data_IF_938524372699
#
_entry.id   IF_938524372699
#
_cell.length_a   1.000
_cell.length_b   1.000
_cell.length_c   1.000
_cell.angle_alpha   90.00
_cell.angle_beta   90.00
_cell.angle_gamma   90.00
#
_symmetry.space_group_name_H-M   'P 1'
#
loop_
_entity.id
_entity.type
_entity.pdbx_description
1 polymer ?
#
# COMPACT_ATOMS: atom_id res chain seq x y z
N UNK A 1 2.55 26.79 33.98
CA UNK A 1 3.39 27.37 32.85
C UNK A 1 4.48 25.67 33.22
N UNK A 2 4.28 24.63 32.45
CA UNK A 2 5.37 24.02 31.95
C UNK A 2 4.33 23.07 31.07
N UNK A 3 4.41 22.40 29.77
CA UNK A 3 4.48 21.56 29.44
C UNK A 3 3.67 21.73 27.32
N UNK A 4 4.79 22.09 27.12
CA UNK A 4 4.81 22.45 25.67
C UNK A 4 6.42 22.02 25.38
N UNK A 5 6.59 20.66 25.22
CA UNK A 5 7.55 20.49 24.50
C UNK A 5 8.17 19.13 24.77
N UNK A 6 7.51 18.13 22.90
CA UNK A 6 7.90 16.64 23.18
C UNK A 6 7.00 16.33 22.06
N UNK A 7 6.54 17.20 21.06
CA UNK A 7 5.97 15.91 20.07
C UNK A 7 6.75 16.22 18.57
N UNK A 8 7.95 17.75 18.71
CA UNK A 8 8.72 18.07 17.50
C UNK A 8 9.62 16.57 17.11
N UNK A 9 10.24 15.44 18.19
CA UNK A 9 11.57 14.93 18.34
C UNK A 9 10.53 13.68 17.33
N UNK A 10 9.41 13.00 18.09
CA UNK A 10 9.10 11.75 16.65
C UNK A 10 9.01 12.08 15.23
N UNK A 11 8.47 13.49 15.07
CA UNK A 11 8.27 13.72 13.35
C UNK A 11 9.23 13.83 12.56
N UNK A 12 10.25 14.26 13.56
CA UNK A 12 11.88 14.48 12.83
C UNK A 12 12.36 13.33 12.55
N UNK A 13 11.95 12.22 13.69
CA UNK A 13 12.92 11.09 13.03
C UNK A 13 12.29 10.16 11.94
N UNK A 14 10.94 9.65 12.27
CA UNK A 14 10.11 9.46 11.62
C UNK A 14 10.30 9.85 9.76
N UNK A 15 10.72 11.44 9.54
CA UNK A 15 10.90 11.68 8.28
C UNK A 15 12.41 11.17 8.11
N UNK A 16 13.24 11.28 8.81
CA UNK A 16 14.95 10.94 9.03
C UNK A 16 14.55 9.70 8.40
N UNK A 17 13.72 8.79 9.36
CA UNK A 17 14.01 7.10 8.99
C UNK A 17 13.35 6.63 7.40
N UNK A 18 12.29 7.83 7.18
CA UNK A 18 11.49 7.54 5.86
C UNK A 18 12.55 8.05 4.49
N UNK A 19 13.16 9.07 4.97
CA UNK A 19 14.14 9.69 3.95
C UNK A 19 15.49 8.34 3.77
N UNK A 20 15.70 8.21 4.76
CA UNK A 20 16.58 6.90 4.68
C UNK A 20 15.89 5.91 4.10
N UNK A 21 15.14 5.16 4.21
CA UNK A 21 14.55 4.11 3.63
C UNK A 21 14.48 4.43 2.00
N UNK A 22 13.87 5.39 1.37
CA UNK A 22 13.50 6.22 0.13
C UNK A 22 14.93 6.28 -0.59
N UNK A 23 16.10 6.61 -0.06
CA UNK A 23 17.01 6.63 -0.70
C UNK A 23 17.96 5.31 -0.85
N UNK A 24 17.65 4.08 0.23
CA UNK A 24 18.41 2.85 0.11
C UNK A 24 17.28 2.01 -1.06
N UNK A 25 16.16 2.17 -1.05
CA UNK A 25 15.18 1.88 -2.19
C UNK A 25 16.08 2.27 -3.48
N UNK A 26 16.20 3.48 -3.56
CA UNK A 26 16.52 4.53 -4.85
C UNK A 26 17.73 3.60 -5.07
N UNK A 27 18.76 3.90 -4.48
CA UNK A 27 20.00 3.21 -4.98
C UNK A 27 19.98 1.71 -5.22
N UNK A 28 18.99 0.73 -4.56
CA UNK A 28 18.98 -0.33 -4.61
C UNK A 28 18.39 -0.58 -6.19
N UNK A 29 17.74 -0.29 -7.12
CA UNK A 29 17.10 0.05 -8.22
C UNK A 29 17.98 0.41 -9.20
N UNK A 30 18.13 1.50 -9.06
CA UNK A 30 19.42 2.03 -10.13
C UNK A 30 20.64 1.43 -10.43
N UNK A 31 21.15 0.44 -9.36
CA UNK A 31 22.30 -0.83 -8.88
C UNK A 31 21.65 -2.09 -9.85
N UNK A 32 20.72 -2.29 -9.14
CA UNK A 32 19.59 -3.46 -10.27
C UNK A 32 19.43 -3.23 -11.71
N UNK A 33 19.34 -1.78 -11.57
CA UNK A 33 18.83 -1.24 -13.49
C UNK A 33 20.50 -1.05 -14.26
N UNK A 34 21.51 -1.00 -13.65
CA UNK A 34 22.58 -1.03 -14.15
C UNK A 34 23.56 -2.45 -14.43
N UNK A 35 23.38 -3.22 -13.13
CA UNK A 35 24.28 -4.19 -13.01
C UNK A 35 23.58 -5.51 -12.68
N UNK A 36 22.07 -5.71 -12.99
CA UNK A 36 21.16 -7.34 -12.37
C UNK A 36 21.28 -7.09 -11.19
N UNK A 37 20.38 -7.66 -10.60
CA UNK A 37 20.26 -8.33 -9.48
C UNK A 37 21.19 -8.78 -8.73
N UNK A 38 22.14 -9.76 -9.55
CA UNK A 38 23.04 -10.05 -8.71
C UNK A 38 24.42 -9.26 -8.98
N UNK A 39 24.62 -8.22 -9.76
CA UNK A 39 25.50 -7.51 -10.20
C UNK A 39 26.19 -6.56 -9.50
N UNK A 40 25.35 -6.60 -7.74
CA UNK A 40 25.82 -5.85 -6.99
C UNK A 40 25.41 -6.57 -5.47
N UNK A 41 26.51 -5.68 -4.62
CA UNK A 41 26.18 -6.24 -2.89
C UNK A 41 25.34 -5.32 -1.67
N UNK A 42 24.95 -5.53 -0.93
CA UNK A 42 24.22 -4.81 0.13
C UNK A 42 25.69 -4.15 0.82
N UNK A 43 26.80 -3.95 0.25
CA UNK A 43 28.18 -3.47 1.01
C UNK A 43 27.83 -2.26 -0.04
N UNK A 44 27.68 -2.03 -1.45
CA UNK A 44 27.86 -0.96 -2.29
C UNK A 44 26.63 -0.06 -2.27
N UNK A 45 25.21 -1.18 -1.38
CA UNK A 45 24.25 0.28 -1.86
C UNK A 45 24.41 0.83 -0.09
N UNK A 46 25.08 0.13 0.77
CA UNK A 46 25.15 1.18 2.10
C UNK A 46 26.56 2.06 1.95
N UNK A 47 27.29 2.00 0.74
CA UNK A 47 28.40 2.92 0.71
C UNK A 47 27.66 4.03 0.18
N UNK A 48 26.84 4.09 -1.14
CA UNK A 48 26.39 4.82 -1.75
C UNK A 48 25.75 5.66 -1.03
N UNK A 49 24.96 4.99 -0.06
CA UNK A 49 23.87 5.24 0.91
C UNK A 49 24.58 6.48 2.56
N UNK A 50 25.78 6.04 2.58
CA UNK A 50 26.39 6.21 3.73
C UNK A 50 25.64 5.99 5.21
N UNK A 51 25.67 4.37 4.76
CA UNK A 51 24.91 4.16 6.42
C UNK A 51 26.04 2.68 6.35
N UNK A 52 25.93 1.59 7.59
CA UNK A 52 26.33 0.70 8.15
C UNK A 52 25.45 -0.04 7.66
N UNK A 53 26.37 -1.97 7.19
CA UNK A 53 25.35 -2.66 6.75
C UNK A 53 24.70 -3.26 7.68
N UNK A 54 24.91 -3.24 8.97
CA UNK A 54 23.72 -3.04 10.26
C UNK A 54 22.80 -2.33 10.12
N UNK A 55 22.38 -0.71 9.98
CA UNK A 55 21.63 -0.17 9.57
C UNK A 55 20.83 -0.63 8.51
N UNK A 56 21.25 -1.00 7.09
CA UNK A 56 20.58 -1.52 6.28
C UNK A 56 19.17 -3.18 6.77
N UNK A 57 20.32 -3.56 7.41
CA UNK A 57 19.56 -4.52 7.78
C UNK A 57 18.54 -4.12 8.90
N UNK A 58 18.15 -2.91 9.35
CA UNK A 58 16.93 -2.67 10.15
C UNK A 58 16.09 -2.08 9.19
N UNK A 59 16.11 -1.92 8.07
CA UNK A 59 15.44 -1.21 6.97
C UNK A 59 14.95 -2.29 6.33
N UNK A 60 15.94 -3.29 6.13
CA UNK A 60 15.34 -4.23 4.63
C UNK A 60 16.01 -5.43 5.18
N UNK A 61 14.96 -6.64 5.28
CA UNK A 61 16.03 -7.99 5.29
C UNK A 61 16.81 -8.81 4.17
N UNK A 62 16.66 -7.99 2.85
CA UNK A 62 17.25 -8.42 1.76
C UNK A 62 17.41 -7.06 0.97
N UNK A 63 18.09 -7.14 -0.13
CA UNK A 63 18.50 -6.59 -1.15
C UNK A 63 17.78 -6.24 -2.12
N UNK A 64 16.46 -7.51 -2.23
CA UNK A 64 15.17 -8.31 -2.99
C UNK A 64 14.22 -6.93 -2.52
N UNK A 65 14.13 -7.04 -0.96
CA UNK A 65 13.34 -6.06 -0.42
C UNK A 65 13.39 -4.46 -0.50
N UNK A 66 14.43 -4.60 -0.54
CA UNK A 66 14.79 -2.89 -0.63
C UNK A 66 14.79 -2.18 -2.32
N UNK A 67 15.00 -2.79 -3.19
CA UNK A 67 14.28 -2.88 -4.50
C UNK A 67 12.74 -3.00 -4.45
N UNK A 68 11.99 -3.70 -3.99
CA UNK A 68 10.62 -3.76 -4.09
C UNK A 68 9.87 -2.65 -3.47
N UNK A 69 10.99 -2.58 -2.21
CA UNK A 69 10.25 -0.91 -1.06
C UNK A 69 9.68 -1.89 -0.13
N UNK A 70 9.08 -1.17 0.69
CA UNK A 70 7.94 -0.99 1.77
C UNK A 70 6.86 0.14 1.42
N UNK A 71 5.70 -0.33 0.95
CA UNK A 71 4.34 0.45 1.10
C UNK A 71 3.69 0.96 2.06
N UNK A 72 4.24 -0.03 3.23
CA UNK A 72 3.05 0.21 4.63
C UNK A 72 3.62 1.03 5.70
N UNK A 73 4.54 1.77 5.96
CA UNK A 73 5.22 2.05 6.60
C UNK A 73 5.75 3.51 6.71
N UNK A 74 4.95 3.72 5.82
CA UNK A 74 4.29 5.42 5.42
C UNK A 74 2.81 5.36 5.98
N UNK A 75 1.76 4.33 6.44
CA UNK A 75 0.57 5.18 6.57
C UNK A 75 0.75 6.33 7.99
N UNK A 76 -0.25 7.58 8.06
CA UNK A 76 -0.14 7.84 8.92
C UNK A 76 -0.68 7.23 10.62
N UNK A 77 -0.03 7.58 11.44
CA UNK A 77 0.01 7.18 12.60
C UNK A 77 -1.52 7.27 12.98
N UNK A 78 -2.24 6.01 13.40
CA UNK A 78 -3.23 6.47 14.25
C UNK A 78 -4.49 5.85 12.52
N UNK A 79 -4.14 6.13 11.42
CA UNK A 79 -5.23 5.63 10.59
C UNK A 79 -6.02 4.31 10.44
N UNK A 80 -5.65 3.73 10.41
CA UNK A 80 -5.91 1.96 10.94
C UNK A 80 -7.16 2.20 12.00
N UNK A 81 -6.82 2.49 12.96
CA UNK A 81 -7.23 2.47 14.43
C UNK A 81 -8.67 3.33 14.15
N UNK A 82 -8.46 4.71 13.11
CA UNK A 82 -9.56 5.61 13.20
C UNK A 82 -10.33 4.42 12.31
N UNK A 83 -9.91 3.92 10.99
CA UNK A 83 -10.94 2.84 10.64
C UNK A 83 -11.94 2.01 11.31
N UNK A 84 -10.76 0.93 11.80
CA UNK A 84 -11.81 0.15 12.79
C UNK A 84 -12.69 1.08 13.85
N UNK A 85 -12.54 2.07 14.35
CA UNK A 85 -13.10 2.71 15.41
C UNK A 85 -14.97 3.60 14.49
N UNK A 86 -14.42 3.50 12.87
CA UNK A 86 -15.37 4.02 12.35
C UNK A 86 -16.66 2.82 12.28
N UNK A 87 -16.34 1.97 12.37
CA UNK A 87 -17.54 0.52 12.47
C UNK A 87 -18.31 -0.01 13.45
N UNK A 88 -18.20 1.45 14.89
CA UNK A 88 -18.44 1.21 15.81
C UNK A 88 -20.10 1.87 15.83
N UNK A 89 -20.71 1.13 16.71
CA UNK A 89 -22.06 1.21 16.85
C UNK A 89 -23.06 0.16 15.56
N UNK A 90 -22.06 -0.49 14.93
CA UNK A 90 -22.86 -1.15 13.44
C UNK A 90 -23.51 -2.45 14.59
N UNK A 91 -24.36 -2.85 14.44
CA UNK A 91 -25.17 -4.54 14.78
C UNK A 91 -23.88 -5.58 14.62
N UNK A 92 -23.48 -6.27 15.42
CA UNK A 92 -22.51 -7.30 15.07
C UNK A 92 -23.10 -8.29 14.09
N UNK A 93 -21.84 -8.68 13.18
CA UNK A 93 -22.46 -9.49 12.25
C UNK A 93 -22.89 -8.84 11.13
N UNK A 94 -23.44 -7.46 10.99
CA UNK A 94 -23.85 -6.91 10.01
C UNK A 94 -22.81 -5.73 9.68
N UNK A 95 -22.45 -5.72 7.60
CA UNK A 95 -21.62 -4.99 7.27
C UNK A 95 -22.46 -3.74 7.30
N UNK A 96 -20.97 -2.36 8.15
CA UNK A 96 -21.65 -1.00 8.50
C UNK A 96 -22.00 -0.18 6.67
N UNK A 97 -23.05 0.27 7.03
CA UNK A 97 -23.65 1.37 5.93
C UNK A 97 -22.20 2.07 5.46
N UNK A 98 -21.73 2.53 6.11
CA UNK A 98 -20.14 2.97 6.19
C UNK A 98 -19.12 2.81 5.32
N UNK A 99 -19.23 1.44 5.35
CA UNK A 99 -17.94 0.63 5.44
C UNK A 99 -16.99 1.32 3.62
N UNK A 100 -18.02 1.50 2.65
CA UNK A 100 -17.26 1.59 1.64
C UNK A 100 -16.62 3.33 1.57
N UNK A 101 -17.74 3.83 2.23
CA UNK A 101 -16.96 5.35 2.26
C UNK A 101 -16.07 5.28 2.96
N UNK A 102 -15.42 4.63 3.98
CA UNK A 102 -14.41 4.85 5.10
C UNK A 102 -13.38 4.02 4.35
N UNK A 103 -13.51 2.73 3.40
CA UNK A 103 -12.89 2.54 2.74
C UNK A 103 -12.00 3.26 1.49
N UNK A 104 -12.85 4.26 1.10
CA UNK A 104 -12.17 5.18 0.28
C UNK A 104 -11.05 6.11 0.82
N UNK A 105 -12.10 6.62 1.93
CA UNK A 105 -11.13 7.75 2.67
C UNK A 105 -10.02 7.10 3.17
N UNK A 106 -10.07 5.75 3.56
CA UNK A 106 -8.77 5.05 4.03
C UNK A 106 -7.98 5.32 2.77
N UNK A 107 -8.18 4.22 1.63
CA UNK A 107 -7.48 4.35 0.50
C UNK A 107 -6.85 5.76 0.04
N UNK A 108 -8.05 6.50 0.13
CA UNK A 108 -7.52 8.09 -0.22
C UNK A 108 -5.62 8.77 0.76
N UNK A 109 -6.14 8.34 1.90
CA UNK A 109 -5.39 8.75 3.10
C UNK A 109 -4.20 8.32 2.98
N UNK A 110 -4.14 6.93 2.57
CA UNK A 110 -2.85 5.97 2.12
C UNK A 110 -2.27 6.43 1.32
N UNK A 111 -3.04 6.91 0.02
CA UNK A 111 -2.87 7.58 -0.95
C UNK A 111 -1.65 8.55 -1.13
N UNK A 112 -2.18 9.51 -0.15
CA UNK A 112 -1.43 11.38 -0.05
C UNK A 112 0.08 10.82 0.28
N UNK A 113 0.22 10.01 1.31
CA UNK A 113 1.86 8.88 2.22
C UNK A 113 2.70 8.31 1.14
N UNK A 114 1.68 7.79 -0.26
CA UNK A 114 2.87 7.21 -1.47
C UNK A 114 3.54 7.82 -2.17
N UNK A 115 4.78 7.75 -0.95
CA UNK A 115 6.32 8.38 -1.91
C UNK A 115 6.92 7.91 -3.19
N UNK A 116 6.11 7.09 -3.90
CA UNK A 116 6.62 6.76 -5.11
C UNK A 116 6.16 7.76 -6.08
N UNK A 117 7.45 8.32 -6.42
CA UNK A 117 7.52 9.29 -7.51
C UNK A 117 6.77 8.44 -9.19
N UNK A 118 6.25 9.00 -10.19
CA UNK A 118 5.68 8.17 -11.55
C UNK A 118 7.60 7.38 -12.03
N UNK A 119 8.48 8.13 -11.73
CA UNK A 119 9.46 8.21 -12.31
C UNK A 119 10.07 7.05 -11.27
N UNK A 120 9.91 6.77 -10.03
CA UNK A 120 10.61 5.34 -9.06
C UNK A 120 9.57 4.53 -9.92
N UNK A 121 8.07 4.34 -9.93
CA UNK A 121 7.64 3.44 -10.55
C UNK A 121 7.99 3.22 -11.62
N UNK A 122 8.40 3.44 -12.57
CA UNK A 122 8.93 3.41 -14.09
C UNK A 122 10.20 2.50 -13.88
N UNK A 123 10.88 3.37 -13.24
CA UNK A 123 12.09 2.29 -12.63
C UNK A 123 11.97 0.61 -12.02
N UNK A 124 10.96 0.92 -10.96
CA UNK A 124 10.48 -0.96 -10.39
C UNK A 124 10.24 -1.26 -11.84
N UNK A 125 9.04 -1.12 -12.29
CA UNK A 125 8.72 -1.84 -13.87
C UNK A 125 9.63 -2.33 -14.64
N UNK A 126 10.77 -1.61 -15.16
CA UNK A 126 11.99 -1.80 -16.00
C UNK A 126 12.59 -3.03 -14.79
N UNK A 127 12.98 -2.84 -14.01
CA UNK A 127 13.74 -3.36 -13.12
C UNK A 127 13.15 -5.36 -12.95
N UNK A 128 11.95 -4.74 -12.57
CA UNK A 128 10.71 -6.42 -12.95
C UNK A 128 11.05 -6.91 -14.20
N UNK A 129 11.09 -6.17 -14.89
CA UNK A 129 10.89 -6.84 -16.30
C UNK A 129 12.00 -7.50 -16.99
N UNK A 130 13.40 -7.07 -16.10
CA UNK A 130 14.71 -7.58 -16.43
C UNK A 130 14.86 -8.80 -15.57
N UNK A 131 14.38 -8.86 -14.46
CA UNK A 131 14.54 -9.29 -12.91
C UNK A 131 13.36 -10.50 -12.53
N UNK A 132 12.69 -11.10 -13.11
CA UNK A 132 11.68 -11.75 -13.06
C UNK A 132 11.51 -12.07 -11.48
N UNK A 133 12.34 -12.68 -11.08
CA UNK A 133 12.24 -13.16 -9.54
C UNK A 133 11.85 -12.10 -8.68
N UNK A 134 12.04 -11.10 -8.94
CA UNK A 134 11.07 -10.13 -8.49
C UNK A 134 9.77 -10.29 -8.11
N UNK A 135 9.24 -10.45 -9.34
CA UNK A 135 7.98 -10.48 -9.72
C UNK A 135 7.01 -11.66 -7.96
N UNK A 136 7.66 -12.48 -8.02
CA UNK A 136 7.43 -13.54 -6.97
C UNK A 136 7.48 -12.88 -5.43
N UNK A 137 8.58 -11.91 -4.98
CA UNK A 137 8.84 -11.37 -3.87
C UNK A 137 7.54 -10.23 -3.64
N UNK A 138 7.16 -9.53 -5.20
CA UNK A 138 6.29 -8.50 -4.99
C UNK A 138 4.99 -9.07 -5.38
N UNK A 139 4.55 -10.87 -5.35
CA UNK A 139 3.12 -11.11 -5.04
C UNK A 139 2.94 -11.82 -3.94
N UNK A 140 3.87 -12.57 -3.19
CA UNK A 140 4.25 -12.60 -1.84
C UNK A 140 3.89 -11.20 -0.90
N UNK A 141 4.36 -10.45 -1.09
CA UNK A 141 3.99 -9.60 0.00
C UNK A 141 2.90 -8.48 -0.15
N UNK A 142 2.02 -9.21 -1.54
CA UNK A 142 0.91 -8.36 -1.52
C UNK A 142 -0.28 -9.81 -0.99
N UNK A 143 0.01 -10.54 -1.13
CA UNK A 143 -0.73 -11.58 -0.51
C UNK A 143 -0.85 -11.38 1.18
N UNK A 144 0.45 -10.80 1.79
CA UNK A 144 0.26 -10.65 2.59
C UNK A 144 -0.27 -9.45 3.48
N UNK A 145 -0.11 -8.33 2.91
CA UNK A 145 -1.38 -7.22 2.24
C UNK A 145 -2.79 -7.37 2.71
N UNK A 146 -3.01 -8.36 1.54
CA UNK A 146 -3.98 -8.34 1.33
C UNK A 146 -4.65 -8.96 2.82
N UNK A 147 -4.14 -10.11 3.59
CA UNK A 147 -4.64 -10.88 4.54
C UNK A 147 -4.77 -9.60 5.90
N UNK A 148 -3.88 -8.63 5.98
CA UNK A 148 -3.73 -7.86 6.91
C UNK A 148 -4.58 -6.69 6.82
N UNK A 149 -5.08 -5.96 5.33
CA UNK A 149 -6.10 -5.94 5.28
C UNK A 149 -7.85 -6.17 5.78
N UNK A 150 -7.82 -7.68 5.13
CA UNK A 150 -9.00 -8.15 5.42
C UNK A 150 -9.41 -8.48 6.93
N UNK A 151 -8.33 -8.60 7.46
CA UNK A 151 -8.05 -8.56 8.93
C UNK A 151 -8.77 -7.37 9.47
N UNK A 152 -8.20 -6.13 9.37
CA UNK A 152 -8.47 -4.65 9.44
C UNK A 152 -10.45 -4.63 9.39
N UNK A 153 -10.52 -5.38 8.13
CA UNK A 153 -12.00 -4.93 7.80
C UNK A 153 -12.93 -5.91 8.98
N UNK A 154 -11.94 -6.81 9.18
CA UNK A 154 -12.74 -7.68 9.91
C UNK A 154 -13.22 -7.51 11.28
N UNK A 155 -12.26 -6.98 11.87
CA UNK A 155 -12.06 -6.11 12.81
C UNK A 155 -13.13 -5.10 12.91
N UNK A 156 -12.77 -4.03 11.93
CA UNK A 156 -13.98 -2.72 12.16
C UNK A 156 -15.23 -3.60 12.38
N UNK A 157 -15.53 -4.82 11.36
CA UNK A 157 -17.34 -5.15 11.00
C UNK A 157 -17.67 -6.07 12.39
N UNK A 158 -16.65 -6.47 13.09
CA UNK A 158 -16.90 -7.53 13.94
C UNK A 158 -17.27 -9.06 13.65
N UNK A 159 -16.94 -9.06 12.36
CA UNK A 159 -16.71 -10.57 11.68
C UNK A 159 -15.86 -11.19 11.61
N UNK A 160 -15.24 -12.76 11.11
CA UNK A 160 -14.31 -13.04 11.44
C UNK A 160 -13.50 -12.82 9.82
N UNK A 161 -11.82 -12.89 9.92
CA UNK A 161 -10.87 -12.76 9.20
C UNK A 161 -11.31 -13.20 7.47
N UNK A 162 -11.76 -14.38 7.62
CA UNK A 162 -12.29 -14.97 6.72
C UNK A 162 -13.35 -14.79 6.14
N UNK A 163 -14.38 -14.05 6.96
CA UNK A 163 -15.63 -13.98 6.28
C UNK A 163 -15.67 -13.05 4.61
N UNK A 164 -16.50 -13.83 3.99
CA UNK A 164 -16.70 -13.21 2.20
C UNK A 164 -16.97 -11.92 2.51
N UNK A 165 -17.08 -11.30 3.14
CA UNK A 165 -16.89 -9.24 2.95
C UNK A 165 -15.99 -8.96 3.28
N UNK A 166 -15.14 -9.62 4.02
CA UNK A 166 -13.89 -8.64 4.60
C UNK A 166 -13.16 -8.93 3.42
N UNK A 167 -12.82 -10.61 2.71
CA UNK A 167 -12.24 -10.95 1.63
C UNK A 167 -12.82 -10.09 0.46
N UNK A 168 -13.62 -10.29 0.07
CA UNK A 168 -14.06 -9.72 -1.17
C UNK A 168 -13.58 -8.02 -1.41
N UNK A 169 -14.11 -7.54 -0.01
CA UNK A 169 -13.86 -6.03 -0.28
C UNK A 169 -12.62 -5.95 -0.06
N UNK A 170 -11.50 -6.28 0.40
CA UNK A 170 -9.99 -6.26 -0.14
C UNK A 170 -9.73 -6.36 -1.22
N UNK A 171 -10.02 -7.35 -2.06
CA UNK A 171 -9.95 -7.76 -3.10
C UNK A 171 -10.50 -6.63 -4.32
N UNK A 172 -11.82 -6.45 -4.01
CA UNK A 172 -12.52 -5.09 -4.84
C UNK A 172 -11.58 -4.12 -4.88
N UNK A 173 -11.16 -3.36 -3.68
CA UNK A 173 -10.62 -2.59 -3.20
C UNK A 173 -8.74 -2.39 -3.59
N UNK A 174 -8.35 -3.48 -3.73
CA UNK A 174 -6.72 -3.67 -3.97
C UNK A 174 -7.06 -3.72 -6.00
N UNK A 175 -7.43 -4.08 -6.43
CA UNK A 175 -7.87 -3.70 -7.70
C UNK A 175 -8.31 -2.48 -8.13
N UNK A 176 -9.14 -2.06 -7.33
CA UNK A 176 -9.29 0.00 -7.83
C UNK A 176 -7.96 0.79 -7.25
N UNK A 177 -7.16 0.24 -6.46
CA UNK A 177 -5.74 1.02 -5.96
C UNK A 177 -4.95 0.66 -7.20
N UNK A 178 -4.79 -0.59 -7.35
CA UNK A 178 -4.04 -0.53 -8.63
C UNK A 178 -4.35 -0.18 -9.91
N UNK A 179 -5.60 -0.66 -10.14
CA UNK A 179 -6.11 0.18 -11.64
C UNK A 179 -5.95 2.08 -11.91
N UNK A 180 -6.22 2.69 -10.11
CA UNK A 180 -6.22 3.70 -10.08
C UNK A 180 -4.24 4.47 -10.28
N UNK A 181 -3.61 3.55 -9.43
CA UNK A 181 -2.18 3.57 -9.75
C UNK A 181 -1.78 3.76 -11.23
N UNK A 182 -1.80 2.60 -11.83
CA UNK A 182 -1.35 2.55 -12.98
C UNK A 182 -1.48 3.51 -13.85
N UNK A 183 -2.89 4.28 -13.19
CA UNK A 183 -3.79 5.19 -14.40
C UNK A 183 -3.27 6.42 -14.36
N UNK A 184 -2.49 6.73 -13.03
CA UNK A 184 -2.24 7.62 -12.54
C UNK A 184 -0.92 8.04 -12.85
N UNK A 185 -0.12 7.04 -12.69
CA UNK A 185 1.65 7.33 -13.35
C UNK A 185 1.65 6.55 -14.83
N UNK A 186 0.03 6.95 -15.74
CA UNK A 186 0.44 6.63 -17.36
C UNK A 186 0.68 8.19 -17.48
N UNK A 187 2.23 8.33 -18.48
CA UNK A 187 2.37 9.61 -19.30
C UNK A 187 1.34 10.55 -19.85
N UNK A 188 0.32 9.87 -20.37
CA UNK A 188 -0.59 10.99 -20.61
C UNK A 188 -2.04 11.28 -20.09
N UNK A 189 -1.55 10.96 -18.41
CA UNK A 189 -2.77 11.21 -17.52
C UNK A 189 -2.88 12.69 -17.37
N UNK A 190 -3.80 13.38 -16.73
CA UNK A 190 -3.79 14.49 -16.46
C UNK A 190 -4.88 14.81 -15.44
N UNK A 191 -5.80 13.88 -14.80
CA UNK A 191 -6.11 13.74 -13.74
C UNK A 191 -5.13 13.33 -12.67
N UNK A 192 -6.15 13.99 -11.07
CA UNK A 192 -5.30 13.69 -9.81
C UNK A 192 -5.98 12.28 -9.31
N UNK A 193 -5.51 11.74 -8.71
CA UNK A 193 -5.51 10.35 -8.16
C UNK A 193 -6.71 10.39 -7.56
N UNK A 194 -7.38 11.10 -7.01
CA UNK A 194 -8.54 11.27 -6.43
C UNK A 194 -9.31 11.20 -7.23
N UNK A 195 -8.85 11.95 -7.91
CA UNK A 195 -10.24 11.64 -9.56
C UNK A 195 -10.48 10.66 -10.23
N UNK A 196 -9.42 10.03 -10.10
CA UNK A 196 -9.24 8.56 -10.76
C UNK A 196 -9.62 7.69 -9.80
N UNK A 197 -9.34 7.46 -8.21
CA UNK A 197 -10.15 6.97 -7.50
C UNK A 197 -11.20 6.81 -7.62
N UNK A 198 -12.35 8.21 -7.22
CA UNK A 198 -13.73 8.46 -7.08
C UNK A 198 -14.87 7.85 -8.00
N UNK A 199 -13.86 7.86 -9.75
CA UNK A 199 -14.37 7.57 -10.59
C UNK A 199 -14.31 5.97 -10.85
N UNK A 200 -13.46 5.45 -10.58
CA UNK A 200 -13.37 3.76 -10.31
C UNK A 200 -14.01 3.26 -9.59
N UNK A 201 -14.88 3.58 -8.01
CA UNK A 201 -15.35 3.05 -6.69
C UNK A 201 -17.03 3.84 -7.29
N UNK A 202 -17.01 5.02 -8.05
CA UNK A 202 -18.57 5.23 -8.24
C UNK A 202 -19.01 4.14 -9.56
N UNK A 203 -18.24 3.75 -10.63
CA UNK A 203 -18.37 2.44 -11.29
C UNK A 203 -18.31 1.21 -10.74
N UNK A 204 -17.56 0.77 -9.89
CA UNK A 204 -17.97 -0.36 -9.10
C UNK A 204 -19.73 -0.24 -8.27
N UNK A 205 -19.39 0.82 -7.74
CA UNK A 205 -20.60 1.34 -6.73
C UNK A 205 -22.36 0.93 -8.49
N UNK A 206 -21.98 1.36 -9.48
CA UNK A 206 -22.92 1.05 -10.72
C UNK A 206 -23.11 -0.42 -11.06
N UNK A 207 -22.06 -0.63 -11.30
CA UNK A 207 -22.08 -2.33 -11.37
C UNK A 207 -22.79 -3.34 -10.05
N UNK A 208 -22.69 -2.91 -8.98
CA UNK A 208 -23.07 -4.21 -8.35
C UNK A 208 -23.89 -3.25 -7.83
N UNK A 209 -24.82 -2.25 -8.04
CA UNK A 209 -26.37 -1.77 -7.73
C UNK A 209 -27.17 -2.58 -8.64
N UNK A 210 -26.61 -3.12 -10.32
CA UNK A 210 -27.28 -3.78 -11.15
C UNK A 210 -28.10 -5.31 -10.22
N UNK A 211 -29.32 -5.45 -10.22
CA UNK A 211 -30.01 -6.97 -10.27
C UNK A 211 -28.77 -7.93 -10.42
N UNK A 212 -28.54 -8.76 -9.60
CA UNK A 212 -28.23 -9.77 -9.99
C UNK A 212 -29.00 -11.29 -9.69
N UNK A 213 -29.76 -12.12 -10.83
CA UNK A 213 -30.47 -13.29 -10.62
C UNK A 213 -29.35 -14.05 -10.55
N UNK A 214 -29.41 -14.78 -9.50
CA UNK A 214 -28.50 -16.46 -9.74
C UNK A 214 -29.52 -17.23 -10.50
N UNK A 215 -29.12 -18.21 -11.07
CA UNK A 215 -29.04 -19.10 -12.18
C UNK A 215 -29.68 -20.41 -11.65
N UNK A 216 -29.69 -20.49 -9.75
CA UNK A 216 -30.63 -21.31 -9.43
C UNK A 216 -32.05 -21.35 -8.89
N UNK A 217 -32.58 -20.03 -9.24
CA UNK A 217 -33.76 -19.94 -9.32
C UNK A 217 -34.77 -20.69 -10.06
N UNK A 218 -34.78 -21.18 -10.93
CA UNK A 218 -35.61 -21.82 -11.56
C UNK A 218 -35.88 -23.62 -10.94
N UNK A 219 -36.14 -23.65 -10.13
CA UNK A 219 -36.85 -25.19 -9.79
C UNK A 219 -37.98 -24.93 -8.85
#
# INVERSE_FOLDING_TARGET
MESAKNDDGGSLRERKRAATRASLTAVARSLTARHGLNGFTVDQVCEEVGISRRTFFNYFPSKEDAIVGHFDDEAPEGIFEAFVRGGAGSPAGTVSPTLLQDLFDLTWALSEHMTMSPEQTRQLIQVIGKEPQLLVKIIGASEGREADFAALIAEREGIPPDHPVAVTATAIMGSIARRTSSKYFSTTNTRSYHELLLANINAARELFSQQFTSPEGSA
#
